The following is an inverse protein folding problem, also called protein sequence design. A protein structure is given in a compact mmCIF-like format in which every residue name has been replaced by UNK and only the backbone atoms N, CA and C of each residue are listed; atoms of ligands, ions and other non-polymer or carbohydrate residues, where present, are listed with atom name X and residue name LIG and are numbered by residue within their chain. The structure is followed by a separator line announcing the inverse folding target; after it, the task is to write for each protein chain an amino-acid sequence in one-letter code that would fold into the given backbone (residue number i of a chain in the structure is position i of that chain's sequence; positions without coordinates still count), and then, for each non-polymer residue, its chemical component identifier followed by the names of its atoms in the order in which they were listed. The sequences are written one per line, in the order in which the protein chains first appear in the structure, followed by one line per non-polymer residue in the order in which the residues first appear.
data_IF_625828681134
#
_entry.id   IF_625828681134
#
_cell.length_a   1.000
_cell.length_b   1.000
_cell.length_c   1.000
_cell.angle_alpha   90.00
_cell.angle_beta   90.00
_cell.angle_gamma   90.00
#
_symmetry.space_group_name_H-M   'P 1'
#
loop_
_entity.id
_entity.type
_entity.pdbx_description
1 polymer ?
#
# COMPACT_ATOMS: atom_id res chain seq x y z
N UNK A 1 -22.83 -33.52 -24.23
CA UNK A 1 -23.16 -33.93 -22.78
C UNK A 1 -22.06 -33.26 -22.01
N UNK A 2 -22.90 -32.74 -20.94
CA UNK A 2 -22.06 -31.69 -19.69
C UNK A 2 -22.06 -32.86 -18.64
N UNK A 3 -20.87 -32.50 -17.77
CA UNK A 3 -20.66 -33.82 -16.67
C UNK A 3 -21.16 -32.46 -15.18
N UNK A 4 -22.70 -32.82 -14.86
CA UNK A 4 -22.82 -32.13 -13.97
C UNK A 4 -21.81 -32.34 -12.42
N UNK A 5 -20.97 -31.14 -12.28
CA UNK A 5 -20.41 -31.32 -11.17
C UNK A 5 -20.83 -31.47 -9.65
N UNK A 6 -20.79 -32.41 -9.08
CA UNK A 6 -21.05 -33.15 -7.68
C UNK A 6 -21.01 -32.11 -6.95
N UNK A 7 -22.22 -31.20 -6.10
CA UNK A 7 -22.09 -30.66 -4.80
C UNK A 7 -21.67 -31.59 -4.06
N UNK A 8 -19.98 -31.08 -3.24
CA UNK A 8 -19.26 -32.19 -2.34
C UNK A 8 -20.47 -31.41 -0.81
N UNK A 9 -21.14 -32.64 -0.10
CA UNK A 9 -21.92 -31.90 1.19
C UNK A 9 -20.59 -32.13 1.98
N UNK A 10 -20.36 -30.60 2.36
CA UNK A 10 -19.32 -30.76 3.52
C UNK A 10 -19.56 -31.82 5.03
N UNK A 11 -19.29 -32.45 5.19
CA UNK A 11 -19.70 -33.05 5.80
C UNK A 11 -19.03 -32.68 7.18
N UNK A 12 -19.93 -31.66 7.86
CA UNK A 12 -19.55 -30.87 9.40
C UNK A 12 -19.12 -32.32 10.47
N UNK A 13 -18.03 -32.07 10.79
CA UNK A 13 -17.90 -33.49 12.06
C UNK A 13 -18.93 -33.13 13.25
N UNK A 14 -19.35 -34.56 13.93
CA UNK A 14 -20.65 -34.30 14.59
C UNK A 14 -19.93 -34.80 15.77
N UNK A 15 -20.54 -34.28 16.87
CA UNK A 15 -20.04 -34.80 17.92
C UNK A 15 -20.52 -36.23 18.53
N UNK A 16 -20.34 -37.02 19.41
CA UNK A 16 -20.77 -38.06 19.61
C UNK A 16 -22.09 -38.26 20.15
N UNK A 17 -22.56 -37.07 20.02
CA UNK A 17 -24.36 -36.88 20.63
C UNK A 17 -25.04 -36.84 19.45
N UNK A 18 -24.31 -36.73 18.37
CA UNK A 18 -25.12 -36.33 16.98
C UNK A 18 -25.42 -34.98 16.81
N UNK A 19 -24.93 -33.97 17.67
CA UNK A 19 -25.39 -32.76 17.21
C UNK A 19 -23.55 -32.37 16.50
N UNK A 20 -24.16 -31.32 15.84
CA UNK A 20 -22.90 -30.32 14.76
C UNK A 20 -21.62 -29.82 15.68
N UNK A 21 -20.46 -29.63 15.49
CA UNK A 21 -19.67 -29.68 15.88
C UNK A 21 -19.24 -27.99 16.44
N UNK A 22 -20.04 -27.23 17.04
CA UNK A 22 -19.65 -25.75 17.40
C UNK A 22 -18.49 -25.26 17.76
N UNK A 23 -17.59 -25.81 18.20
CA UNK A 23 -16.57 -26.15 19.17
C UNK A 23 -15.57 -26.03 18.21
N UNK A 24 -15.70 -26.67 16.97
CA UNK A 24 -14.80 -27.26 16.36
C UNK A 24 -14.52 -25.68 15.01
N UNK A 25 -15.45 -24.65 14.94
CA UNK A 25 -15.15 -23.63 14.46
C UNK A 25 -14.98 -22.69 14.85
N UNK A 26 -14.86 -22.47 16.46
CA UNK A 26 -14.12 -21.56 17.28
C UNK A 26 -12.68 -22.13 17.49
N UNK A 27 -12.63 -23.44 17.93
CA UNK A 27 -11.38 -23.95 17.96
C UNK A 27 -9.94 -23.52 16.52
N UNK A 28 -11.27 -23.64 15.20
CA UNK A 28 -10.45 -23.65 14.18
C UNK A 28 -9.88 -22.07 13.87
N UNK A 29 -10.84 -21.28 14.28
CA UNK A 29 -10.54 -19.55 14.14
C UNK A 29 -9.51 -19.80 14.99
N UNK A 30 -9.67 -19.84 16.09
CA UNK A 30 -8.56 -19.71 17.18
C UNK A 30 -7.17 -20.18 16.46
N UNK A 31 -6.71 -21.32 16.50
CA UNK A 31 -6.11 -22.07 15.59
C UNK A 31 -5.40 -21.27 14.72
N UNK A 32 -6.54 -20.37 13.79
CA UNK A 32 -5.91 -19.58 12.64
C UNK A 32 -5.09 -18.11 13.19
N UNK A 33 -5.62 -17.61 14.28
CA UNK A 33 -5.58 -16.55 14.62
C UNK A 33 -4.04 -16.89 15.80
N UNK A 34 -4.12 -18.10 16.30
CA UNK A 34 -2.56 -18.43 16.87
C UNK A 34 -1.50 -18.52 15.72
N UNK A 35 -1.53 -19.00 14.83
CA UNK A 35 -0.82 -19.49 13.70
C UNK A 35 -0.63 -18.11 12.58
N UNK A 36 -1.71 -16.84 12.86
CA UNK A 36 -0.99 -16.34 12.54
C UNK A 36 -0.22 -14.78 13.65
N UNK A 37 -0.18 -15.35 14.80
CA UNK A 37 0.11 -14.68 16.29
C UNK A 37 1.84 -14.76 15.84
N UNK A 38 2.05 -15.68 15.59
CA UNK A 38 3.13 -16.55 15.61
C UNK A 38 4.22 -16.39 13.97
N UNK A 39 3.32 -15.87 13.19
CA UNK A 39 4.25 -15.45 12.23
C UNK A 39 5.38 -14.29 12.64
N UNK A 40 6.41 -14.66 11.26
CA UNK A 40 7.92 -13.81 11.70
C UNK A 40 7.70 -12.28 11.46
N UNK A 41 6.52 -12.23 10.47
CA UNK A 41 6.30 -10.59 10.33
C UNK A 41 5.62 -9.74 11.12
N UNK A 42 4.90 -10.75 11.49
CA UNK A 42 4.14 -9.68 13.64
C UNK A 42 4.86 -9.67 14.54
N UNK A 43 6.02 -10.79 14.49
CA UNK A 43 6.81 -9.80 15.64
C UNK A 43 7.26 -8.51 15.84
N UNK A 44 6.62 -8.18 17.18
CA UNK A 44 6.83 -6.79 17.48
C UNK A 44 6.09 -6.24 17.42
N UNK A 45 4.79 -6.59 16.72
CA UNK A 45 3.24 -5.74 17.19
C UNK A 45 2.68 -6.40 18.18
N UNK A 46 1.91 -5.38 18.92
CA UNK A 46 1.37 -6.16 20.52
C UNK A 46 -0.61 -6.19 20.40
N UNK A 47 -0.71 -6.79 21.14
CA UNK A 47 -1.98 -7.18 21.32
C UNK A 47 -3.15 -6.95 19.80
N UNK A 48 -3.66 -6.16 19.84
CA UNK A 48 -4.75 -5.88 18.59
C UNK A 48 -4.19 -5.46 17.33
N UNK A 49 -2.94 -4.61 17.42
CA UNK A 49 -2.44 -4.14 16.07
C UNK A 49 -1.65 -5.82 15.66
N UNK A 50 -1.07 -6.88 16.01
CA UNK A 50 -0.85 -8.19 15.54
C UNK A 50 -1.96 -8.73 14.55
N UNK A 51 -3.32 -8.62 14.83
CA UNK A 51 -4.37 -8.65 14.65
C UNK A 51 -4.57 -8.17 13.33
N UNK A 52 -4.36 -7.12 13.29
CA UNK A 52 -4.61 -6.19 11.81
C UNK A 52 -3.65 -6.79 10.52
N UNK A 53 -5.17 -6.86 9.81
CA UNK A 53 -4.79 -7.56 8.52
C UNK A 53 -3.51 -6.54 7.73
N UNK A 54 -3.29 -4.87 7.75
CA UNK A 54 -2.34 -4.54 7.98
C UNK A 54 -1.09 -4.93 8.15
N UNK A 55 -1.58 -5.68 8.73
CA UNK A 55 0.27 -6.62 9.59
C UNK A 55 0.67 -7.32 8.93
N UNK A 56 0.25 -7.67 7.81
CA UNK A 56 0.75 -8.53 6.38
C UNK A 56 1.74 -8.11 6.01
N UNK A 57 1.75 -6.30 5.55
CA UNK A 57 2.12 -5.71 4.33
C UNK A 57 3.44 -5.23 5.55
N UNK A 58 4.82 -4.83 4.72
CA UNK A 58 5.62 -3.87 5.92
C UNK A 58 5.03 -2.63 5.85
N UNK A 59 4.81 -1.72 5.19
CA UNK A 59 3.95 -0.45 5.06
C UNK A 59 2.97 -0.29 6.28
N UNK A 60 1.97 -1.39 6.29
CA UNK A 60 0.73 -1.60 7.37
C UNK A 60 1.66 -1.37 8.84
N UNK A 61 2.85 -2.79 8.98
CA UNK A 61 3.52 -2.83 9.80
C UNK A 61 4.30 -1.33 10.79
N UNK A 62 4.91 -0.37 9.89
CA UNK A 62 5.24 0.56 9.56
C UNK A 62 3.73 2.19 10.15
N UNK A 63 2.97 1.53 9.32
CA UNK A 63 1.44 2.53 10.11
C UNK A 63 1.37 2.15 11.40
N UNK A 64 1.56 0.60 11.76
CA UNK A 64 1.19 -0.13 12.97
C UNK A 64 2.29 0.65 14.31
N UNK A 65 2.87 0.50 13.80
CA UNK A 65 4.32 0.69 14.69
C UNK A 65 4.69 2.51 14.75
N UNK A 66 3.62 3.25 14.47
CA UNK A 66 3.66 4.90 14.35
C UNK A 66 4.96 5.33 13.69
N UNK A 67 5.53 4.36 12.66
CA UNK A 67 6.54 4.82 11.94
C UNK A 67 6.06 5.60 10.49
N UNK A 68 4.75 5.44 9.86
CA UNK A 68 4.63 6.59 9.00
C UNK A 68 2.94 6.89 9.23
N UNK A 69 2.76 7.30 8.91
CA UNK A 69 1.67 8.74 8.54
C UNK A 69 0.34 7.77 8.22
N UNK A 70 -0.95 8.27 8.03
CA UNK A 70 -1.95 7.79 7.32
C UNK A 70 -2.14 8.09 5.90
N UNK A 71 -1.53 9.27 6.02
CA UNK A 71 -1.12 9.46 4.53
C UNK A 71 -0.60 8.76 3.59
N UNK A 72 1.07 8.99 4.60
CA UNK A 72 2.19 8.16 3.96
C UNK A 72 1.93 6.71 3.67
N UNK A 73 1.16 6.10 4.12
CA UNK A 73 0.77 3.99 4.25
C UNK A 73 -0.09 4.20 3.03
N UNK A 74 -1.32 5.56 2.87
CA UNK A 74 -2.14 5.55 1.48
C UNK A 74 -1.21 5.81 0.22
N UNK A 75 0.01 6.21 0.15
CA UNK A 75 0.72 6.65 -0.87
C UNK A 75 0.87 5.51 -1.17
N UNK A 76 1.78 4.74 -0.55
CA UNK A 76 2.60 3.30 -0.25
C UNK A 76 1.32 2.28 -1.19
N UNK A 77 0.34 2.02 -0.51
CA UNK A 77 -0.70 1.37 -1.30
C UNK A 77 -1.27 1.87 -2.03
N UNK A 78 -1.15 2.95 -3.25
CA UNK A 78 -1.88 3.54 -4.12
C UNK A 78 -0.85 3.21 -5.34
N UNK A 79 0.22 3.71 -4.34
CA UNK A 79 1.99 3.58 -5.53
C UNK A 79 1.71 1.49 -5.99
N UNK A 80 1.50 1.19 -4.53
CA UNK A 80 1.77 -0.42 -5.30
C UNK A 80 0.45 -1.01 -6.10
N UNK A 81 -0.48 -0.36 -5.76
CA UNK A 81 -1.83 -0.86 -6.68
C UNK A 81 -1.76 -0.22 -8.03
N UNK A 82 -1.17 1.10 -8.53
CA UNK A 82 -0.54 1.25 -9.99
C UNK A 82 0.57 -0.13 -10.33
N UNK A 83 1.24 -0.17 -9.94
CA UNK A 83 2.09 -1.13 -10.19
C UNK A 83 1.19 -2.76 -10.72
N UNK A 84 0.65 -3.06 -9.71
CA UNK A 84 -0.77 -4.57 -9.57
C UNK A 84 -0.90 -4.53 -10.58
N UNK A 85 -1.86 -3.41 -10.98
CA UNK A 85 -2.69 -2.83 -12.61
C UNK A 85 -1.84 -2.93 -13.73
N UNK A 86 -0.28 -2.55 -13.83
CA UNK A 86 0.57 -2.44 -14.42
C UNK A 86 1.24 -4.36 -15.11
N UNK A 87 1.52 -4.76 -13.78
CA UNK A 87 2.17 -6.00 -14.02
C UNK A 87 0.59 -7.13 -14.42
N UNK A 88 -0.61 -6.91 -13.96
CA UNK A 88 -2.12 -7.69 -14.56
C UNK A 88 -1.72 -7.48 -15.99
N UNK A 89 -1.76 -6.63 -16.37
CA UNK A 89 -1.66 -6.03 -17.76
C UNK A 89 -0.72 -6.47 -18.62
N UNK A 90 0.40 -6.70 -18.09
CA UNK A 90 1.68 -7.49 -18.95
C UNK A 90 1.58 -8.81 -18.74
N UNK A 91 1.43 -9.61 -18.05
CA UNK A 91 0.36 -11.04 -17.50
C UNK A 91 -0.65 -11.60 -18.18
N UNK A 92 -1.35 -10.34 -18.46
CA UNK A 92 -2.88 -10.86 -18.75
C UNK A 92 -2.75 -11.84 -20.03
N UNK A 93 -3.71 -12.53 -20.04
CA UNK A 93 -4.24 -13.54 -21.09
C UNK A 93 -4.61 -12.51 -22.34
N UNK A 94 -3.45 -12.59 -23.35
CA UNK A 94 -3.61 -11.75 -25.10
C UNK A 94 -5.28 -12.52 -25.08
N UNK A 95 -6.46 -11.75 -25.10
CA UNK A 95 -7.46 -12.31 -25.44
C UNK A 95 -7.44 -12.26 -27.34
N UNK A 96 -7.40 -13.70 -27.48
CA UNK A 96 -7.63 -13.72 -29.25
C UNK A 96 -8.93 -13.25 -29.30
N UNK A 97 -9.24 -12.02 -29.74
CA UNK A 97 -10.66 -11.42 -30.15
C UNK A 97 -11.02 -12.85 -30.83
N UNK A 98 -12.19 -14.06 -30.14
CA UNK A 98 -13.29 -14.82 -30.59
C UNK A 98 -14.03 -14.08 -31.81
N UNK A 99 -13.50 -14.81 -32.88
CA UNK A 99 -14.43 -14.42 -33.99
C UNK A 99 -15.95 -13.96 -33.75
N UNK A 100 -16.33 -14.66 -32.89
CA UNK A 100 -17.77 -14.42 -32.07
C UNK A 100 -17.98 -12.97 -31.81
N UNK A 101 -17.30 -12.34 -31.16
CA UNK A 101 -16.96 -10.68 -31.18
C UNK A 101 -16.94 -10.03 -32.08
N UNK A 102 -16.44 -10.09 -33.76
CA UNK A 102 -16.31 -9.74 -34.71
C UNK A 102 -18.16 -10.14 -35.38
N UNK A 103 -18.81 -10.77 -35.35
CA UNK A 103 -19.82 -11.44 -35.81
C UNK A 103 -21.23 -10.77 -35.27
N UNK A 104 -21.10 -10.27 -33.85
CA UNK A 104 -22.24 -9.32 -33.04
C UNK A 104 -21.76 -7.90 -33.88
N UNK A 105 -20.94 -7.49 -34.50
CA UNK A 105 -20.60 -6.15 -34.69
C UNK A 105 -21.07 -5.86 -36.07
N UNK A 106 -21.34 -7.03 -36.87
CA UNK A 106 -21.82 -6.89 -38.07
C UNK A 106 -23.35 -7.32 -38.64
N UNK A 107 -24.33 -7.27 -37.22
CA UNK A 107 -25.82 -7.36 -37.57
C UNK A 107 -26.32 -5.81 -36.77
N UNK A 108 -25.30 -5.01 -36.88
CA UNK A 108 -26.26 -3.47 -36.80
C UNK A 108 -26.09 -3.06 -37.65
N UNK A 109 -27.46 -2.54 -37.94
CA UNK A 109 -27.33 -1.66 -39.50
C UNK A 109 -26.50 -0.19 -38.98
N UNK A 110 -26.05 0.34 -40.61
CA UNK A 110 -25.01 1.48 -40.01
C UNK A 110 -25.91 2.56 -39.46
N UNK A 111 -27.25 2.60 -39.44
CA UNK A 111 -27.72 4.05 -39.18
C UNK A 111 -27.91 4.09 -37.68
N UNK A 112 -27.89 2.75 -36.74
CA UNK A 112 -28.21 2.59 -35.63
C UNK A 112 -26.43 2.38 -34.43
N UNK A 113 -25.57 2.57 -35.77
CA UNK A 113 -23.94 2.63 -35.04
C UNK A 113 -23.76 3.73 -35.15
N UNK A 114 -24.14 4.42 -35.61
CA UNK A 114 -23.76 6.37 -35.84
C UNK A 114 -24.39 6.84 -34.76
N UNK A 115 -25.45 6.65 -34.05
CA UNK A 115 -26.60 7.40 -32.81
C UNK A 115 -25.98 6.91 -31.68
N UNK A 116 -25.37 5.56 -31.44
CA UNK A 116 -24.21 5.07 -30.26
C UNK A 116 -22.80 5.45 -30.12
N UNK A 117 -22.28 6.11 -31.22
CA UNK A 117 -20.68 6.75 -30.84
C UNK A 117 -21.06 8.18 -30.86
N UNK A 118 -22.15 8.63 -30.61
CA UNK A 118 -22.87 10.26 -30.01
C UNK A 118 -22.65 10.09 -28.60
N UNK A 119 -22.75 9.32 -27.63
CA UNK A 119 -23.13 9.43 -26.58
C UNK A 119 -21.85 8.88 -26.03
N UNK A 120 -20.51 9.41 -26.62
CA UNK A 120 -19.14 9.17 -25.96
C UNK A 120 -19.34 9.12 -24.15
N UNK A 121 -19.80 9.35 -23.72
CA UNK A 121 -20.07 9.32 -22.23
C UNK A 121 -19.99 7.48 -21.86
N UNK A 122 -20.59 6.65 -22.44
CA UNK A 122 -20.82 5.75 -22.03
C UNK A 122 -20.37 4.46 -22.79
N UNK A 123 -19.54 4.63 -23.74
CA UNK A 123 -18.86 3.92 -24.22
C UNK A 123 -17.64 3.10 -23.97
N UNK A 124 -18.31 1.53 -23.57
CA UNK A 124 -17.34 1.00 -22.67
C UNK A 124 -15.71 0.96 -22.88
N UNK A 125 -14.62 1.46 -22.97
CA UNK A 125 -13.46 1.79 -23.02
C UNK A 125 -12.58 0.36 -23.19
N UNK A 126 -11.62 0.34 -24.31
CA UNK A 126 -11.31 -0.65 -25.19
C UNK A 126 -10.14 -1.29 -24.41
N UNK A 127 -9.85 -2.53 -24.57
CA UNK A 127 -8.87 -3.29 -24.33
C UNK A 127 -7.54 -2.17 -24.34
N UNK A 128 -7.50 -1.34 -25.55
CA UNK A 128 -6.10 -0.80 -26.04
C UNK A 128 -6.01 0.22 -25.25
N UNK A 129 -6.82 0.97 -25.04
CA UNK A 129 -7.49 2.28 -24.26
C UNK A 129 -6.81 2.24 -23.01
N UNK A 130 -7.58 1.27 -21.69
CA UNK A 130 -7.24 0.59 -20.87
C UNK A 130 -5.91 0.03 -20.82
N UNK A 131 -4.99 -0.32 -21.61
CA UNK A 131 -3.55 -0.60 -21.39
C UNK A 131 -2.76 0.43 -21.87
N UNK A 132 -3.13 1.77 -22.32
CA UNK A 132 -2.16 2.67 -22.43
C UNK A 132 -2.76 3.65 -21.13
N UNK A 133 -3.92 3.76 -20.66
CA UNK A 133 -4.21 4.49 -19.59
C UNK A 133 -3.02 3.67 -18.40
N UNK A 134 -3.19 2.86 -18.29
CA UNK A 134 -2.37 1.86 -17.47
C UNK A 134 -1.00 2.07 -17.30
N UNK A 135 -0.45 2.09 -18.45
CA UNK A 135 1.16 2.33 -18.82
C UNK A 135 1.20 3.90 -18.55
N UNK A 136 0.56 5.15 -18.83
CA UNK A 136 0.86 6.17 -18.40
C UNK A 136 0.39 6.45 -17.17
N UNK A 137 -0.45 5.56 -16.04
CA UNK A 137 -0.73 6.12 -15.21
C UNK A 137 0.37 5.63 -13.78
N UNK A 138 1.52 4.07 -14.43
CA UNK A 138 2.23 3.67 -13.98
C UNK A 138 3.46 4.42 -13.91
N UNK A 139 3.80 5.14 -15.40
CA UNK A 139 4.82 5.93 -15.46
C UNK A 139 4.81 7.13 -14.85
N UNK A 140 3.58 7.60 -14.88
CA UNK A 140 3.41 9.22 -13.74
C UNK A 140 4.22 8.79 -12.58
N UNK A 141 3.33 7.71 -12.15
CA UNK A 141 3.85 7.42 -10.58
C UNK A 141 5.21 6.86 -9.88
N UNK A 142 5.82 6.21 -10.93
CA UNK A 142 7.49 5.74 -10.93
C UNK A 142 8.12 7.44 -11.28
N UNK A 143 8.05 7.99 -12.24
CA UNK A 143 8.38 9.18 -12.15
C UNK A 143 7.85 10.38 -10.78
N UNK A 144 6.83 10.42 -10.14
CA UNK A 144 6.90 11.04 -9.12
C UNK A 144 7.72 10.54 -7.78
N UNK A 145 7.78 8.71 -8.35
CA UNK A 145 8.52 8.32 -7.15
C UNK A 145 9.95 8.50 -7.24
N UNK A 146 10.58 9.13 -8.40
CA UNK A 146 11.79 9.21 -8.60
C UNK A 146 12.71 10.97 -8.48
N UNK A 147 11.39 11.31 -8.81
CA UNK A 147 11.53 12.76 -8.09
C UNK A 147 11.66 13.15 -6.63
N UNK A 148 10.49 12.53 -5.96
CA UNK A 148 10.57 12.12 -4.76
C UNK A 148 12.04 12.44 -3.79
N UNK A 149 12.50 11.48 -4.29
CA UNK A 149 13.86 10.54 -4.21
C UNK A 149 15.02 11.40 -4.90
N UNK A 150 14.68 12.54 -5.28
CA UNK A 150 15.87 13.39 -6.10
C UNK A 150 16.68 13.11 -7.12
N UNK A 151 15.80 11.56 -7.92
CA UNK A 151 16.48 11.40 -8.96
C UNK A 151 17.36 9.83 -8.70
N UNK A 152 17.54 9.56 -7.15
CA UNK A 152 17.70 8.54 -6.65
C UNK A 152 17.23 7.13 -7.18
N UNK A 153 18.01 6.28 -8.21
CA UNK A 153 17.94 5.25 -8.38
C UNK A 153 17.61 4.07 -7.29
N UNK A 154 18.88 4.41 -6.73
CA UNK A 154 19.01 2.85 -5.49
C UNK A 154 17.48 3.57 -4.45
N UNK A 155 17.66 4.65 -4.36
CA UNK A 155 16.22 4.71 -3.12
C UNK A 155 15.19 4.63 -4.06
N UNK A 156 14.59 4.61 -5.21
CA UNK A 156 13.46 4.13 -6.16
C UNK A 156 13.90 2.15 -5.56
N UNK A 157 14.79 1.80 -5.89
CA UNK A 157 14.69 0.33 -6.15
C UNK A 157 14.17 0.00 -4.58
N UNK A 158 14.46 0.59 -3.28
CA UNK A 158 14.66 0.38 -2.21
C UNK A 158 12.78 0.81 -1.95
N UNK A 159 12.35 1.71 -2.22
CA UNK A 159 11.02 2.04 -2.29
C UNK A 159 10.01 1.17 -3.24
N UNK A 160 9.97 0.56 -4.10
CA UNK A 160 9.76 -0.70 -4.92
C UNK A 160 9.67 -2.01 -4.28
N UNK A 161 10.93 -2.38 -3.54
CA UNK A 161 11.27 -3.37 -2.79
C UNK A 161 10.36 -3.40 -1.57
N UNK A 162 10.16 -2.12 -0.74
CA UNK A 162 9.17 -2.03 0.34
C UNK A 162 7.93 -2.18 -0.14
N UNK A 163 7.13 -1.12 -0.89
CA UNK A 163 5.95 -0.93 -0.91
C UNK A 163 5.45 -1.91 -2.16
N UNK A 164 6.21 -2.41 -2.75
CA UNK A 164 5.51 -3.19 -3.94
C UNK A 164 5.86 -4.86 -3.74
N UNK A 165 7.07 -5.09 -3.49
CA UNK A 165 7.82 -6.63 -3.02
C UNK A 165 7.50 -7.40 -1.61
N UNK A 166 7.27 -6.81 -0.74
CA UNK A 166 7.02 -6.93 0.48
C UNK A 166 7.80 -7.00 1.54
N UNK A 167 9.16 -6.48 1.03
CA UNK A 167 10.55 -6.60 1.93
C UNK A 167 10.51 -5.91 2.68
N UNK A 168 10.70 -6.73 4.20
CA UNK A 168 10.67 -5.52 5.34
C UNK A 168 12.34 -4.59 4.96
N UNK A 169 11.76 -3.19 5.57
CA UNK A 169 13.58 -2.54 5.51
C UNK A 169 14.36 -3.04 6.44
N UNK A 170 15.57 -3.28 6.28
CA UNK A 170 16.67 -3.69 6.60
C UNK A 170 17.11 -3.49 7.74
N UNK A 171 16.55 -1.76 7.98
CA UNK A 171 17.32 -1.16 9.29
C UNK A 171 16.41 0.61 9.20
N UNK A 172 17.10 1.35 10.11
CA UNK A 172 16.05 2.30 10.53
C UNK A 172 16.70 3.44 9.45
N UNK A 173 18.02 3.36 8.33
CA UNK A 173 17.93 3.89 7.85
C UNK A 173 17.26 4.14 5.94
N UNK A 174 17.11 2.65 5.93
CA UNK A 174 16.13 2.34 5.22
C UNK A 174 14.64 3.08 4.82
N UNK A 175 14.29 2.59 6.33
CA UNK A 175 12.99 2.77 7.17
C UNK A 175 12.55 4.32 6.85
N UNK A 176 13.50 5.54 7.26
CA UNK A 176 13.82 6.80 6.55
C UNK A 176 13.86 7.30 5.52
N UNK A 177 14.02 6.47 4.65
CA UNK A 177 13.95 6.65 2.91
C UNK A 177 13.12 6.22 2.71
N UNK A 178 12.61 5.35 3.13
CA UNK A 178 10.98 5.08 2.35
C UNK A 178 9.96 6.03 3.11
N UNK A 179 9.99 6.54 4.32
CA UNK A 179 9.10 7.61 5.03
C UNK A 179 9.24 8.69 4.10
N UNK A 180 10.51 9.41 3.83
CA UNK A 180 10.82 10.47 3.16
C UNK A 180 9.54 10.72 1.77
N UNK A 181 10.25 9.25 0.74
CA UNK A 181 9.79 9.12 -0.27
C UNK A 181 7.97 9.04 -0.16
N UNK A 182 7.72 8.68 0.79
CA UNK A 182 6.23 8.13 1.14
C UNK A 182 5.41 9.79 1.29
N UNK A 183 6.07 10.36 2.26
CA UNK A 183 5.45 11.43 2.39
C UNK A 183 5.44 12.79 1.15
N UNK A 184 6.61 12.95 0.67
CA UNK A 184 6.51 13.61 -0.81
C UNK A 184 5.43 12.87 -1.86
N UNK A 185 5.09 11.77 -1.96
CA UNK A 185 4.10 11.34 -2.76
C UNK A 185 3.26 11.52 -2.43
N UNK A 186 2.69 11.00 -0.64
CA UNK A 186 1.36 12.13 -0.23
C UNK A 186 0.80 13.32 -0.18
N UNK A 187 1.98 14.17 0.02
CA UNK A 187 1.68 15.66 -0.71
C UNK A 187 1.68 15.97 -1.80
N UNK A 188 2.26 15.25 -3.11
CA UNK A 188 2.25 15.70 -4.17
C UNK A 188 1.08 14.84 -4.95
N UNK A 189 0.50 13.93 -4.50
CA UNK A 189 -0.99 13.59 -4.29
C UNK A 189 -2.34 14.02 -3.39
N UNK A 190 -1.93 14.57 -3.20
CA UNK A 190 -2.99 15.39 -2.45
C UNK A 190 -3.56 14.56 -0.59
N UNK A 191 -3.15 13.59 -0.90
CA UNK A 191 -3.26 12.31 0.65
C UNK A 191 -2.84 13.37 1.74
N UNK A 192 -2.03 14.85 1.98
CA UNK A 192 -1.96 14.80 3.25
C UNK A 192 -2.90 16.00 3.58
N UNK A 193 -3.68 15.94 5.16
CA UNK A 193 -5.00 16.35 5.49
C UNK A 193 -4.16 17.95 5.90
N UNK A 194 -4.41 19.29 5.92
CA UNK A 194 -3.91 20.18 6.61
C UNK A 194 -4.04 20.28 7.93
N UNK A 195 -3.52 19.66 8.56
CA UNK A 195 -3.20 20.07 9.80
C UNK A 195 -3.26 19.12 10.90
N UNK A 196 -3.49 17.56 10.65
CA UNK A 196 -3.73 16.26 11.28
C UNK A 196 -3.04 15.11 11.88
N UNK A 197 -1.56 15.05 10.41
CA UNK A 197 -0.92 13.61 10.64
C UNK A 197 0.79 14.05 11.10
N UNK A 198 0.64 14.49 12.36
CA UNK A 198 2.03 13.82 13.21
C UNK A 198 1.95 12.54 13.68
N UNK A 199 2.76 12.04 13.23
CA UNK A 199 3.43 10.55 13.55
C UNK A 199 2.93 10.35 15.13
N UNK A 200 1.47 9.32 15.44
CA UNK A 200 1.82 9.17 17.08
C UNK A 200 2.59 8.64 17.64
N UNK A 201 3.95 9.67 17.91
CA UNK A 201 4.36 8.59 19.34
C UNK A 201 4.15 7.46 19.54
N UNK A 202 4.50 6.00 19.91
CA UNK A 202 4.23 5.22 20.45
C UNK A 202 4.63 5.76 22.16
N UNK A 203 3.95 5.78 22.78
CA UNK A 203 3.54 6.40 24.08
C UNK A 203 5.07 6.09 25.01
N UNK A 204 5.57 7.36 25.15
CA UNK A 204 6.72 7.48 26.10
C UNK A 204 6.44 6.92 27.42
N UNK A 205 7.36 6.08 28.24
CA UNK A 205 7.95 5.88 29.31
C UNK A 205 8.43 6.73 29.52
N UNK A 206 8.62 7.99 30.83
CA UNK A 206 9.22 8.74 30.59
C UNK A 206 10.74 8.85 30.39
N UNK A 207 11.77 9.61 29.90
CA UNK A 207 13.03 10.10 29.77
C UNK A 207 13.84 10.71 30.81
N UNK A 208 15.18 10.24 30.31
CA UNK A 208 15.65 11.19 29.72
C UNK A 208 17.14 11.07 28.92
N UNK A 209 16.87 11.65 28.07
CA UNK A 209 18.43 12.12 27.31
C UNK A 209 19.05 11.64 25.87
N UNK A 210 17.91 11.93 25.30
CA UNK A 210 18.70 11.94 23.37
C UNK A 210 19.93 12.45 22.95
N UNK A 211 20.68 13.39 22.62
CA UNK A 211 21.10 14.06 21.60
C UNK A 211 21.19 13.53 20.62
N UNK A 212 20.76 14.78 19.50
CA UNK A 212 20.32 14.79 18.31
C UNK A 212 21.47 13.91 17.66
N UNK A 213 21.17 13.35 17.02
CA UNK A 213 21.72 12.02 16.06
C UNK A 213 22.14 12.61 14.55
N UNK A 214 23.43 12.93 14.28
CA UNK A 214 23.59 13.59 13.06
C UNK A 214 23.59 12.08 12.23
N UNK A 215 23.09 11.86 11.00
CA UNK A 215 23.43 11.30 9.96
C UNK A 215 23.51 12.02 8.73
N UNK A 216 25.66 11.97 8.32
CA UNK A 216 25.44 12.03 7.64
C UNK A 216 25.79 11.53 6.03
N UNK A 217 24.86 11.69 4.76
CA UNK A 217 24.57 11.19 3.30
C UNK A 217 25.69 12.11 2.91
N UNK A 218 26.36 11.38 2.34
CA UNK A 218 27.21 12.10 1.13
C UNK A 218 27.87 13.62 1.23
N UNK A 219 28.61 13.66 2.76
CA UNK A 219 29.41 14.80 2.71
C UNK A 219 29.19 15.61 3.12
N UNK A 220 27.02 15.77 3.19
CA UNK A 220 26.62 17.61 3.36
C UNK A 220 25.95 17.49 4.24
N UNK A 221 25.85 18.35 4.84
CA UNK A 221 25.09 18.90 5.97
C UNK A 221 23.89 19.45 5.47
N UNK A 222 22.73 18.79 5.06
CA UNK A 222 21.49 19.86 5.62
C UNK A 222 20.85 19.73 6.66
N UNK A 223 20.93 20.72 7.51
CA UNK A 223 19.99 21.37 8.41
C UNK A 223 20.90 23.21 8.10
N UNK A 224 20.02 23.80 7.96
CA UNK A 224 20.37 25.48 8.75
C UNK A 224 18.68 25.47 8.88
N UNK A 225 18.57 25.55 10.51
CA UNK A 225 17.56 26.30 11.19
C UNK A 225 18.23 27.41 11.22
N UNK A 226 16.97 28.31 11.36
CA UNK A 226 17.36 29.98 11.63
C UNK A 226 17.38 30.13 13.79
N UNK A 227 18.56 30.46 13.65
CA UNK A 227 19.42 30.66 14.94
C UNK A 227 17.92 31.51 15.53
N UNK A 228 17.82 30.10 17.10
CA UNK A 228 17.08 31.11 17.93
C UNK A 228 17.81 32.37 18.58
N UNK A 229 17.41 33.65 18.44
CA UNK A 229 17.49 34.82 19.07
C UNK A 229 17.79 34.48 20.82
N UNK A 230 18.57 33.99 20.82
CA UNK A 230 18.79 34.20 22.39
C UNK A 230 18.88 35.72 23.24
N UNK A 231 17.38 35.58 23.86
CA UNK A 231 17.25 36.74 24.76
C UNK A 231 17.54 35.83 26.42
N UNK A 232 19.17 36.59 26.85
CA UNK A 232 19.60 36.23 27.88
C UNK A 232 18.73 36.95 28.95
N UNK A 233 18.69 35.82 29.98
CA UNK A 233 18.67 36.52 31.52
C UNK A 233 19.79 37.57 31.29
N UNK A 234 18.97 38.70 31.94
CA UNK A 234 19.73 39.73 32.67
C UNK A 234 19.64 39.39 34.29
N UNK A 235 20.36 39.62 34.97
CA UNK A 235 20.78 39.04 36.53
C UNK A 235 20.32 40.67 37.45
N UNK A 236 19.92 40.23 38.63
CA UNK A 236 20.77 41.57 39.69
C UNK A 236 20.26 42.71 39.59
N UNK A 237 19.46 43.38 40.87
CA UNK A 237 20.24 44.70 41.60
C UNK A 237 19.25 45.10 41.98
N UNK A 238 18.78 45.31 42.81
CA UNK A 238 18.25 46.21 44.12
C UNK A 238 16.81 46.05 44.99
#
# INVERSE_FOLDING_TARGET
MAKSGRKRKNVSKRERNGRQQRSGRVAERDRVMTVALEQRRRRGLAGEAARDSRAESPLGRMLLTGRLSSAEHQAGERLRARRAAFLAELDGPRVACSAGSAMVANTLRSEDAERLVENRSDRPETPAERRERVREQWAEAKDAALAALGGSRAGLALLMRVACELVDPQGEAEAVVVRMALRRLAARWGLAEPGGDEPREPGRPSEPGLRPLRVALDGRELWRFPKAKNCGKAAEGA
#
